data_IF_995514473438
#
_entry.id   IF_995514473438
#
_cell.length_a   1.000
_cell.length_b   1.000
_cell.length_c   1.000
_cell.angle_alpha   90.00
_cell.angle_beta   90.00
_cell.angle_gamma   90.00
#
_symmetry.space_group_name_H-M   'P 1'
#
loop_
_entity.id
_entity.type
_entity.pdbx_description
1 polymer ?
#
# COMPACT_ATOMS: atom_id res chain seq x y z
N UNK A 1 -23.68 -9.52 -19.82
CA UNK A 1 -22.61 -7.92 -19.74
C UNK A 1 -22.45 -8.29 -18.36
N UNK A 2 -20.78 -8.01 -18.25
CA UNK A 2 -19.87 -7.79 -17.41
C UNK A 2 -20.28 -6.53 -16.40
N UNK A 3 -20.85 -6.64 -15.08
CA UNK A 3 -20.82 -5.64 -14.55
C UNK A 3 -19.88 -4.55 -14.62
N UNK A 4 -19.54 -3.40 -15.07
CA UNK A 4 -18.95 -2.30 -14.55
C UNK A 4 -18.02 -2.42 -13.37
N UNK A 5 -16.70 -2.38 -13.47
CA UNK A 5 -15.65 -2.27 -12.61
C UNK A 5 -16.17 -1.21 -11.60
N UNK A 6 -15.94 -1.28 -9.82
CA UNK A 6 -16.01 -0.46 -8.83
C UNK A 6 -15.37 0.85 -8.87
N UNK A 7 -14.16 1.13 -9.55
CA UNK A 7 -13.71 2.10 -9.83
C UNK A 7 -13.37 2.20 -11.33
N UNK A 8 -13.45 3.17 -12.31
CA UNK A 8 -12.91 3.05 -13.80
C UNK A 8 -11.42 4.00 -14.08
N UNK A 9 -11.06 3.69 -15.41
CA UNK A 9 -10.04 4.84 -15.57
C UNK A 9 -10.39 6.42 -15.25
N UNK A 10 -11.59 6.73 -15.55
CA UNK A 10 -12.43 8.05 -15.30
C UNK A 10 -12.30 8.23 -13.81
N UNK A 11 -12.56 7.75 -12.99
CA UNK A 11 -12.62 7.87 -11.55
C UNK A 11 -11.20 8.64 -11.34
N UNK A 12 -10.55 7.35 -11.80
CA UNK A 12 -8.86 7.46 -11.11
C UNK A 12 -8.35 9.22 -12.11
N UNK A 13 -8.80 9.04 -13.17
CA UNK A 13 -8.04 10.36 -13.89
C UNK A 13 -8.98 11.87 -12.97
N UNK A 14 -10.52 11.58 -12.51
CA UNK A 14 -11.05 12.57 -11.35
C UNK A 14 -10.05 12.70 -10.61
N UNK A 15 -9.50 11.66 -10.13
CA UNK A 15 -8.83 11.79 -8.62
C UNK A 15 -7.41 12.25 -8.76
N UNK A 16 -7.06 12.02 -10.16
CA UNK A 16 -5.39 12.41 -10.44
C UNK A 16 -5.37 14.19 -10.66
N UNK A 17 -6.64 14.62 -10.95
CA UNK A 17 -6.70 16.33 -11.47
C UNK A 17 -7.05 17.03 -9.94
N UNK A 18 -8.23 16.13 -9.10
CA UNK A 18 -8.17 16.65 -7.55
C UNK A 18 -7.08 16.64 -6.61
N UNK A 19 -6.18 15.64 -7.09
CA UNK A 19 -4.91 15.41 -5.71
C UNK A 19 -3.69 16.18 -6.46
N UNK A 20 -3.85 16.78 -7.71
CA UNK A 20 -2.91 17.65 -8.28
C UNK A 20 -2.22 19.02 -7.84
N UNK A 21 -1.08 18.93 -7.13
CA UNK A 21 0.05 20.00 -6.45
C UNK A 21 -0.18 19.15 -4.99
N UNK A 22 -1.07 18.62 -4.10
CA UNK A 22 -0.92 17.98 -2.91
C UNK A 22 -0.53 16.87 -2.97
N UNK A 23 0.17 16.08 -3.66
CA UNK A 23 0.89 14.77 -3.66
C UNK A 23 2.19 14.74 -4.76
N UNK A 24 3.38 14.41 -4.67
CA UNK A 24 4.31 14.12 -5.63
C UNK A 24 4.06 13.06 -6.61
N UNK A 25 4.14 14.04 -7.92
CA UNK A 25 4.22 13.38 -8.89
C UNK A 25 5.80 12.41 -8.67
N UNK A 26 5.90 10.93 -8.21
CA UNK A 26 7.46 10.81 -8.11
C UNK A 26 7.80 9.89 -9.22
N UNK A 27 9.19 10.00 -9.25
CA UNK A 27 10.02 9.65 -10.17
C UNK A 27 9.74 8.08 -10.71
N UNK A 28 10.10 7.90 -11.74
CA UNK A 28 10.42 6.45 -11.82
C UNK A 28 11.90 6.39 -12.54
N UNK A 29 12.53 5.75 -12.01
CA UNK A 29 13.98 5.60 -12.16
C UNK A 29 14.39 3.99 -12.50
N UNK A 30 15.17 4.14 -13.58
CA UNK A 30 15.92 2.94 -14.26
C UNK A 30 17.20 2.47 -13.14
N UNK A 31 16.73 1.37 -12.94
CA UNK A 31 17.65 0.13 -11.95
C UNK A 31 18.82 -0.64 -13.38
N UNK A 32 20.24 0.07 -12.86
CA UNK A 32 21.12 -0.72 -13.58
C UNK A 32 21.25 -2.07 -13.01
N UNK A 33 21.59 -2.46 -12.15
CA UNK A 33 21.45 -3.66 -11.27
C UNK A 33 20.27 -4.86 -11.93
N UNK A 34 19.28 -4.44 -11.53
CA UNK A 34 18.27 -5.24 -12.14
C UNK A 34 17.81 -5.43 -13.50
N UNK A 35 18.24 -4.26 -14.21
CA UNK A 35 18.20 -4.50 -15.80
C UNK A 35 19.03 -5.20 -16.32
N UNK A 36 20.12 -5.59 -15.66
CA UNK A 36 21.31 -6.44 -15.81
C UNK A 36 21.03 -7.47 -15.63
N UNK A 37 20.20 -7.47 -13.90
CA UNK A 37 19.39 -8.86 -14.06
C UNK A 37 18.14 -9.70 -14.61
N UNK A 38 17.61 -8.67 -15.33
CA UNK A 38 16.28 -9.27 -15.88
C UNK A 38 16.33 -9.46 -16.88
N UNK A 39 17.35 -8.67 -18.21
CA UNK A 39 17.97 -8.40 -19.68
C UNK A 39 16.98 -7.68 -19.93
N UNK A 40 15.89 -7.08 -19.22
CA UNK A 40 15.29 -5.85 -20.02
C UNK A 40 15.24 -4.70 -18.92
N UNK A 41 14.80 -3.96 -19.59
CA UNK A 41 14.69 -2.50 -18.25
C UNK A 41 14.04 -2.30 -17.45
N UNK A 42 14.22 -2.44 -16.13
CA UNK A 42 13.59 -2.46 -14.84
C UNK A 42 13.70 -0.96 -14.19
N UNK A 43 12.23 -0.79 -14.33
CA UNK A 43 12.33 1.19 -13.70
C UNK A 43 11.47 1.21 -11.79
N UNK A 44 12.15 1.30 -11.11
CA UNK A 44 11.82 1.76 -9.44
C UNK A 44 10.45 2.89 -9.88
N UNK A 45 9.28 2.74 -9.38
CA UNK A 45 8.88 3.89 -9.01
C UNK A 45 8.55 4.22 -8.01
N UNK A 46 9.61 5.40 -6.94
CA UNK A 46 9.82 6.01 -5.82
C UNK A 46 8.68 6.42 -5.35
N UNK A 47 7.29 5.41 -5.05
CA UNK A 47 6.41 6.00 -4.05
C UNK A 47 6.53 6.31 -2.41
N UNK A 48 7.97 5.89 -1.86
CA UNK A 48 8.92 6.04 -0.61
C UNK A 48 9.09 7.53 -0.79
N UNK A 49 9.32 8.22 -1.91
CA UNK A 49 9.58 9.50 -1.64
C UNK A 49 8.20 10.23 -1.36
N UNK A 50 7.38 9.93 -1.48
CA UNK A 50 6.34 10.69 -0.72
C UNK A 50 6.26 11.49 0.37
N UNK A 51 5.38 12.56 0.42
CA UNK A 51 5.73 13.42 1.85
C UNK A 51 5.38 12.73 2.72
N UNK A 52 4.60 11.52 3.51
CA UNK A 52 4.32 10.70 4.32
C UNK A 52 5.40 9.24 4.06
N UNK A 53 5.98 9.43 2.86
CA UNK A 53 6.90 8.33 3.06
C UNK A 53 6.15 6.50 2.45
N UNK A 54 4.77 7.44 1.94
CA UNK A 54 4.42 5.62 1.45
C UNK A 54 3.48 6.77 0.05
N UNK A 55 2.64 5.44 -0.81
CA UNK A 55 1.84 5.78 -1.30
C UNK A 55 0.68 6.43 -0.94
N UNK A 56 0.37 5.78 -0.02
CA UNK A 56 -0.82 5.86 0.58
C UNK A 56 -1.41 7.53 0.91
N UNK A 57 -0.87 8.84 0.61
CA UNK A 57 -1.06 9.63 0.69
C UNK A 57 -2.17 9.88 -0.23
N UNK A 58 -1.80 9.29 -1.34
CA UNK A 58 -2.56 9.29 -2.71
C UNK A 58 -4.23 9.08 -2.57
N UNK A 59 -4.48 7.86 -1.75
CA UNK A 59 -5.96 7.91 -1.59
C UNK A 59 -6.41 8.65 -0.36
N UNK A 60 -5.59 8.80 0.63
CA UNK A 60 -6.23 9.76 1.96
C UNK A 60 -6.10 11.30 1.41
N UNK A 61 -5.59 12.02 0.88
CA UNK A 61 -5.46 13.01 -0.19
C UNK A 61 -6.84 13.52 -0.63
N UNK A 62 -7.41 12.01 -1.71
CA UNK A 62 -8.21 11.67 -2.71
C UNK A 62 -9.35 11.75 -2.01
N UNK A 63 -9.82 10.76 -0.82
CA UNK A 63 -10.80 10.50 -0.45
C UNK A 63 -11.02 12.28 0.97
N UNK A 64 -10.01 12.40 1.17
CA UNK A 64 -10.57 13.85 2.44
C UNK A 64 -10.93 14.90 0.79
N UNK A 65 -10.50 15.32 0.02
CA UNK A 65 -10.74 16.17 -0.96
C UNK A 65 -12.27 15.88 -1.81
N UNK A 66 -12.43 14.46 -1.63
CA UNK A 66 -14.00 14.45 -2.38
C UNK A 66 -14.88 14.55 -0.97
N UNK A 67 -14.76 14.66 0.24
CA UNK A 67 -15.84 15.43 1.23
C UNK A 67 -16.61 16.58 1.22
N UNK A 68 -17.68 16.75 1.22
CA UNK A 68 -18.72 18.13 1.46
C UNK A 68 -17.95 18.78 2.63
N UNK A 69 -17.90 20.06 2.33
CA UNK A 69 -17.21 20.75 3.35
C UNK A 69 -17.85 20.54 4.90
N UNK A 70 -19.09 20.29 4.85
CA UNK A 70 -19.89 19.70 6.36
C UNK A 70 -18.82 18.35 7.03
N UNK A 71 -18.97 17.38 5.92
CA UNK A 71 -18.09 16.38 6.43
C UNK A 71 -16.92 16.50 6.96
N UNK A 72 -15.77 17.41 6.26
CA UNK A 72 -14.43 17.68 6.38
C UNK A 72 -14.88 18.76 7.60
N UNK A 73 -15.77 19.67 7.83
CA UNK A 73 -15.67 20.10 9.74
C UNK A 73 -15.81 19.06 10.32
N UNK A 74 -16.63 17.90 10.54
CA UNK A 74 -17.03 16.96 11.38
C UNK A 74 -15.58 16.71 11.73
N UNK A 75 -15.06 16.19 10.25
CA UNK A 75 -13.23 15.79 10.86
C UNK A 75 -13.67 13.57 10.41
N UNK A 76 -11.92 13.40 10.31
CA UNK A 76 -12.30 11.99 9.62
C UNK A 76 -11.07 11.29 10.46
N UNK A 77 -11.77 10.01 10.56
CA UNK A 77 -11.36 9.07 11.50
C UNK A 77 -10.77 7.72 10.92
N UNK A 78 -10.02 6.88 11.42
CA UNK A 78 -9.29 5.77 10.81
C UNK A 78 -8.75 5.13 12.15
N UNK A 79 -8.87 3.14 12.22
CA UNK A 79 -8.02 2.48 12.76
C UNK A 79 -6.59 2.68 12.60
N UNK A 80 -5.56 3.43 12.40
CA UNK A 80 -4.08 3.08 12.21
C UNK A 80 -2.83 3.31 12.63
N UNK A 81 -2.02 2.20 12.88
CA UNK A 81 -0.66 2.56 13.38
C UNK A 81 0.45 3.08 12.29
N UNK A 82 0.46 2.70 10.81
CA UNK A 82 0.75 2.97 10.14
C UNK A 82 1.25 3.82 8.75
N UNK A 83 1.42 3.17 7.65
CA UNK A 83 1.47 4.16 6.51
C UNK A 83 -0.08 5.13 6.39
N UNK A 84 -1.19 4.39 6.66
CA UNK A 84 -2.35 5.45 6.31
C UNK A 84 -2.57 6.01 7.67
N UNK A 85 -2.40 5.97 8.67
CA UNK A 85 -2.48 6.80 9.55
C UNK A 85 -1.96 8.06 9.42
N UNK A 86 -0.45 8.09 9.00
CA UNK A 86 0.35 8.87 8.69
C UNK A 86 -0.41 10.36 7.33
N UNK A 87 -0.83 9.06 6.45
CA UNK A 87 -1.61 9.88 4.97
C UNK A 87 -2.69 10.32 5.41
N UNK A 88 -3.71 10.16 6.41
CA UNK A 88 -4.80 10.83 6.82
C UNK A 88 -4.52 11.17 7.52
N UNK A 89 -3.34 11.71 8.83
CA UNK A 89 -3.16 13.42 9.70
C UNK A 89 -2.73 14.35 8.39
N UNK A 90 -2.08 13.57 8.12
CA UNK A 90 -1.07 14.79 7.02
C UNK A 90 -2.49 15.45 5.55
N UNK A 91 -3.28 14.53 5.28
CA UNK A 91 -4.36 14.98 4.37
C UNK A 91 -5.15 16.02 5.09
N UNK A 92 -5.72 15.37 5.99
CA UNK A 92 -6.51 15.94 6.93
C UNK A 92 -6.32 17.44 7.51
N UNK A 93 -4.99 17.66 7.83
CA UNK A 93 -4.49 19.18 7.87
C UNK A 93 -3.67 19.94 6.83
N UNK A 94 -3.81 19.51 6.00
CA UNK A 94 -3.39 20.23 4.89
C UNK A 94 -4.56 20.68 3.91
N UNK A 95 -5.70 20.05 4.51
CA UNK A 95 -7.16 20.62 3.94
C UNK A 95 -8.10 21.31 5.10
N UNK A 96 -7.43 21.67 6.23
CA UNK A 96 -8.03 22.17 7.54
C UNK A 96 -9.56 21.16 8.26
N UNK A 97 -8.74 19.96 8.06
CA UNK A 97 -10.05 19.01 8.31
C UNK A 97 -8.82 18.42 9.87
N UNK A 98 -9.86 17.72 10.98
CA UNK A 98 -9.02 17.52 12.34
C UNK A 98 -9.35 15.76 11.77
N UNK A 99 -7.44 14.77 11.68
CA UNK A 99 -7.60 13.45 11.97
C UNK A 99 -7.75 12.84 13.59
N UNK A 100 -8.52 11.90 13.77
CA UNK A 100 -8.47 11.22 14.92
C UNK A 100 -8.17 9.63 14.28
N UNK A 101 -6.90 9.17 14.97
CA UNK A 101 -6.25 8.17 14.82
C UNK A 101 -6.21 7.10 15.76
N UNK A 102 -7.38 6.09 15.88
CA UNK A 102 -7.37 5.16 16.95
C UNK A 102 -6.34 4.17 16.82
N UNK A 103 -5.70 3.99 17.89
CA UNK A 103 -4.33 2.41 17.94
C UNK A 103 -4.37 1.66 19.52
N UNK A 104 -4.01 0.59 19.22
CA UNK A 104 -3.87 0.00 20.45
C UNK A 104 -2.89 0.77 21.40
N UNK A 105 -3.05 -0.28 23.05
CA UNK A 105 -2.30 0.77 23.73
C UNK A 105 -0.55 -0.50 23.56
N UNK A 106 -0.78 -1.23 23.25
CA UNK A 106 0.74 -2.01 22.46
C UNK A 106 1.65 -1.07 21.40
N UNK A 107 1.07 0.13 20.91
CA UNK A 107 1.99 0.79 19.56
C UNK A 107 2.78 1.25 20.34
N UNK A 108 4.24 1.02 19.33
CA UNK A 108 5.17 2.07 19.75
C UNK A 108 5.03 3.20 20.10
N UNK A 109 5.51 3.72 21.24
CA UNK A 109 5.73 5.54 21.69
C UNK A 109 6.36 6.07 19.86
N UNK A 110 6.94 5.53 19.44
CA UNK A 110 7.85 6.80 18.38
C UNK A 110 6.55 6.96 16.90
N UNK A 111 5.70 5.40 16.94
CA UNK A 111 4.53 5.24 15.69
C UNK A 111 3.87 6.67 16.63
N UNK A 112 3.59 6.30 17.57
CA UNK A 112 2.37 7.34 18.45
C UNK A 112 2.81 8.80 17.92
N UNK A 113 4.49 9.10 18.17
CA UNK A 113 4.53 10.70 18.16
C UNK A 113 4.56 10.97 16.86
N UNK A 114 5.21 10.37 15.67
CA UNK A 114 5.05 10.51 14.87
C UNK A 114 3.45 11.27 13.93
N UNK A 115 2.47 10.54 14.70
CA UNK A 115 0.93 10.99 14.06
C UNK A 115 0.81 12.13 14.89
N UNK A 116 0.65 12.40 15.94
CA UNK A 116 0.70 13.29 16.68
C UNK A 116 1.59 14.80 15.94
N UNK A 117 2.69 14.65 15.33
CA UNK A 117 3.71 15.51 14.93
C UNK A 117 2.78 16.03 13.88
N UNK A 118 2.45 14.86 13.28
CA UNK A 118 1.89 15.44 11.79
C UNK A 118 0.44 16.12 12.21
N UNK A 119 0.31 16.24 13.09
CA UNK A 119 -1.61 17.05 13.46
C UNK A 119 -2.69 16.21 13.97
N UNK A 120 -2.49 14.84 13.88
CA UNK A 120 -3.49 14.22 14.31
C UNK A 120 -4.03 13.67 15.94
N UNK A 121 -5.25 14.26 16.07
CA UNK A 121 -5.57 13.73 17.73
C UNK A 121 -5.55 11.79 17.37
N UNK A 122 -4.50 11.79 18.64
CA UNK A 122 -4.88 9.96 18.76
C UNK A 122 -4.78 9.85 19.65
N UNK A 123 -6.42 8.37 19.87
CA UNK A 123 -7.00 7.63 20.68
C UNK A 123 -6.18 6.62 21.02
N UNK A 124 -5.52 6.52 22.18
CA UNK A 124 -5.19 5.30 22.59
C UNK A 124 -5.90 4.34 23.15
N UNK A 125 -6.61 3.07 22.67
CA UNK A 125 -7.93 2.66 23.42
C UNK A 125 -7.27 1.30 23.20
N UNK A 126 -7.75 0.22 23.80
CA UNK A 126 -7.66 -1.86 23.72
C UNK A 126 -6.26 -1.84 23.98
N UNK A 127 -6.46 -3.30 23.50
CA UNK A 127 -5.07 -3.94 23.01
C UNK A 127 -4.83 -4.76 21.63
N UNK A 128 -6.00 -4.25 21.38
CA UNK A 128 -6.20 -5.19 19.90
C UNK A 128 -6.17 -4.12 18.78
N UNK A 129 -6.54 -4.31 17.52
CA UNK A 129 -6.52 -3.19 16.27
C UNK A 129 -7.67 -3.43 16.29
N UNK A 130 -9.10 -4.29 16.62
CA UNK A 130 -10.42 -4.73 16.71
C UNK A 130 -11.04 -3.27 17.75
N UNK A 131 -10.41 -3.39 19.11
CA UNK A 131 -11.11 -2.88 19.86
C UNK A 131 -10.73 -0.99 19.36
N UNK A 132 -9.68 -0.65 18.88
CA UNK A 132 -9.34 0.00 17.52
C UNK A 132 -10.48 0.60 17.01
N UNK A 133 -10.76 -0.43 16.23
CA UNK A 133 -11.67 -0.04 15.29
C UNK A 133 -13.12 -0.17 15.54
N UNK A 134 -13.35 -0.60 16.61
CA UNK A 134 -14.63 -0.74 17.42
C UNK A 134 -15.11 1.20 18.44
N UNK A 135 -13.61 1.56 18.52
CA UNK A 135 -13.62 2.59 18.90
C UNK A 135 -13.70 4.01 17.36
N UNK A 136 -12.96 3.54 16.46
CA UNK A 136 -13.77 4.44 14.98
C UNK A 136 -15.21 3.93 15.05
N UNK A 137 -15.71 3.22 14.83
CA UNK A 137 -17.00 2.94 14.72
C UNK A 137 -18.20 3.52 15.96
N UNK A 138 -17.94 3.78 16.69
CA UNK A 138 -18.53 4.54 18.12
C UNK A 138 -18.57 5.63 17.76
N UNK A 139 -17.20 6.51 17.54
CA UNK A 139 -17.10 7.61 16.80
C UNK A 139 -17.63 7.87 15.89
N UNK A 140 -18.21 7.56 14.47
CA UNK A 140 -18.42 7.67 13.54
C UNK A 140 -20.73 7.53 14.35
N UNK A 141 -20.62 6.47 14.76
CA UNK A 141 -21.76 6.79 15.29
C UNK A 141 -22.57 8.11 16.65
N UNK A 142 -21.26 8.25 17.09
CA UNK A 142 -21.79 8.93 18.34
C UNK A 142 -21.12 10.34 18.18
N UNK A 143 -20.95 11.11 17.12
CA UNK A 143 -19.90 12.29 16.63
C UNK A 143 -19.90 13.02 14.83
N UNK A 144 -20.44 11.89 14.36
CA UNK A 144 -20.69 11.98 12.91
C UNK A 144 -19.67 12.05 12.05
N UNK A 145 -18.36 11.65 12.87
CA UNK A 145 -16.95 11.41 12.33
C UNK A 145 -16.64 11.10 10.94
N UNK A 146 -15.84 11.19 10.15
CA UNK A 146 -15.94 10.71 8.61
C UNK A 146 -14.75 9.06 8.59
N UNK A 147 -15.39 7.97 8.43
CA UNK A 147 -14.22 6.95 8.69
C UNK A 147 -13.46 6.84 7.60
N UNK A 148 -12.21 6.45 7.55
CA UNK A 148 -11.64 6.59 5.67
C UNK A 148 -10.97 5.41 6.07
N UNK A 149 -11.62 4.19 5.29
CA UNK A 149 -10.54 3.02 5.67
C UNK A 149 -9.15 3.08 4.70
N UNK A 150 -8.62 1.93 4.92
CA UNK A 150 -7.03 1.93 4.30
C UNK A 150 -6.71 1.72 3.25
N UNK A 151 -8.25 1.03 2.60
CA UNK A 151 -7.79 0.30 1.01
C UNK A 151 -9.65 -0.11 0.54
N UNK A 152 -10.61 -0.35 1.77
CA UNK A 152 -11.67 -0.99 0.42
C UNK A 152 -12.69 0.11 0.34
N UNK A 153 -12.17 0.89 -0.61
CA UNK A 153 -13.10 2.25 -0.61
C UNK A 153 -12.33 2.67 -1.54
N UNK A 154 -13.83 3.33 -3.13
CA UNK A 154 -13.88 3.75 -3.74
C UNK A 154 -13.03 4.99 -4.21
N UNK A 155 -13.16 5.96 -3.68
CA UNK A 155 -11.89 7.14 -3.39
C UNK A 155 -10.90 6.75 -3.09
N UNK A 156 -10.69 6.09 -1.81
CA UNK A 156 -9.24 5.47 -1.95
C UNK A 156 -8.35 4.74 -2.76
N UNK A 157 -9.13 3.83 -3.82
CA UNK A 157 -9.02 2.82 -4.72
C UNK A 157 -8.49 3.91 -6.37
N UNK A 158 -9.37 4.73 -6.35
CA UNK A 158 -9.13 5.81 -7.37
C UNK A 158 -7.74 6.41 -6.93
N UNK A 159 -7.97 7.03 -5.80
CA UNK A 159 -6.39 8.05 -5.40
C UNK A 159 -5.38 6.92 -5.50
N UNK A 160 -5.14 5.75 -5.45
CA UNK A 160 -3.50 5.29 -5.20
C UNK A 160 -4.09 4.72 -7.05
N UNK A 161 -5.12 4.52 -7.56
CA UNK A 161 -4.56 4.16 -9.20
C UNK A 161 -3.85 5.58 -9.87
N UNK A 162 -3.70 6.19 -9.28
CA UNK A 162 -3.53 7.45 -9.95
C UNK A 162 -2.04 7.50 -10.35
N UNK A 163 -0.90 6.62 -9.63
CA UNK A 163 -0.01 5.95 -9.53
C UNK A 163 0.10 5.02 -10.78
N UNK A 164 -0.89 3.78 -11.19
CA UNK A 164 -1.05 3.60 -12.44
C UNK A 164 -0.57 4.63 -13.64
N UNK A 165 -1.44 5.80 -13.74
CA UNK A 165 -1.33 6.66 -14.81
C UNK A 165 0.11 7.23 -14.48
N UNK A 166 0.63 7.58 -14.05
CA UNK A 166 2.27 8.44 -13.79
C UNK A 166 2.76 6.98 -14.61
N UNK A 167 2.89 5.95 -13.88
CA UNK A 167 3.67 4.43 -14.41
C UNK A 167 3.58 4.59 -15.87
N UNK A 168 2.66 4.42 -16.89
CA UNK A 168 2.22 4.46 -18.29
C UNK A 168 3.08 5.72 -18.70
N UNK A 169 2.73 6.88 -18.47
CA UNK A 169 3.25 8.19 -18.64
C UNK A 169 4.95 8.27 -18.65
N UNK A 170 5.16 7.70 -17.52
CA UNK A 170 6.65 7.47 -17.56
C UNK A 170 7.48 6.33 -17.87
N UNK A 171 6.35 5.65 -18.45
CA UNK A 171 7.29 4.07 -19.34
C UNK A 171 5.66 3.59 -19.93
N UNK A 172 5.68 4.26 -21.36
CA UNK A 172 4.91 4.16 -22.28
C UNK A 172 4.95 2.77 -22.95
N UNK A 173 5.86 1.88 -22.88
CA UNK A 173 6.11 0.29 -23.25
C UNK A 173 6.25 -0.73 -22.18
N UNK A 174 5.54 -0.09 -20.99
CA UNK A 174 6.03 -0.85 -19.45
C UNK A 174 5.12 -2.33 -20.16
N UNK A 175 5.29 -3.57 -19.85
CA UNK A 175 5.12 -4.81 -20.27
C UNK A 175 4.90 -5.36 -19.24
N UNK A 176 5.08 -5.16 -17.95
CA UNK A 176 4.86 -5.45 -16.32
C UNK A 176 4.86 -4.94 -15.21
N UNK A 177 3.92 -4.53 -14.28
CA UNK A 177 3.43 -3.79 -13.33
C UNK A 177 3.84 -4.72 -12.07
N UNK A 178 4.55 -4.72 -11.03
CA UNK A 178 5.04 -5.44 -9.82
C UNK A 178 4.50 -4.39 -8.76
N UNK A 179 3.09 -4.67 -8.38
CA UNK A 179 2.86 -4.02 -6.83
C UNK A 179 2.58 -5.01 -5.85
N UNK A 180 3.10 -4.09 -4.48
CA UNK A 180 2.51 -5.15 -3.55
C UNK A 180 1.33 -4.66 -3.03
N UNK A 181 0.71 -6.04 -2.70
CA UNK A 181 -0.70 -6.45 -2.51
C UNK A 181 -0.98 -6.71 -1.13
N UNK A 182 -1.61 -6.59 -0.03
CA UNK A 182 -2.42 -6.57 1.22
C UNK A 182 -3.97 -6.14 1.02
N UNK A 183 -4.60 -5.48 1.60
CA UNK A 183 -5.94 -4.53 1.11
C UNK A 183 -6.41 -4.63 -0.29
N UNK A 184 -5.68 -4.76 -0.74
CA UNK A 184 -5.94 -4.59 -2.13
C UNK A 184 -5.94 -3.08 -2.98
N UNK A 185 -6.30 -2.15 -2.44
CA UNK A 185 -6.29 -0.75 -2.95
C UNK A 185 -5.60 -0.32 -3.65
N UNK A 186 -4.21 -0.21 -3.36
CA UNK A 186 -2.66 0.26 -4.46
C UNK A 186 -3.28 -0.92 -5.85
N UNK A 187 -3.31 -2.24 -5.61
CA UNK A 187 -3.14 -3.15 -6.89
C UNK A 187 -4.35 -2.85 -7.80
N UNK A 188 -5.25 -2.95 -6.86
CA UNK A 188 -6.56 -2.41 -7.85
C UNK A 188 -7.07 -1.15 -8.29
N UNK A 189 -6.22 -0.46 -7.86
CA UNK A 189 -6.07 1.46 -8.74
C UNK A 189 -4.99 1.25 -9.38
N UNK A 190 -4.11 0.53 -9.31
CA UNK A 190 -2.79 0.62 -11.05
C UNK A 190 -2.86 -0.09 -11.33
N UNK A 191 -3.58 -1.92 -11.29
CA UNK A 191 -4.33 -2.27 -12.49
C UNK A 191 -5.15 -1.53 -13.19
N UNK A 192 -6.25 -1.06 -12.49
CA UNK A 192 -7.35 -0.55 -13.12
C UNK A 192 -6.73 0.51 -14.35
N UNK A 193 -5.68 1.48 -13.84
CA UNK A 193 -5.21 2.26 -14.91
C UNK A 193 -4.35 2.09 -16.05
N UNK A 194 -3.26 0.97 -15.55
CA UNK A 194 -2.58 -0.04 -16.24
C UNK A 194 -3.37 -0.66 -17.38
N UNK A 195 -4.33 -1.23 -16.98
CA UNK A 195 -5.17 -1.99 -17.62
C UNK A 195 -6.03 -1.49 -19.15
N UNK A 196 -6.35 -0.18 -18.64
CA UNK A 196 -7.20 0.40 -19.16
C UNK A 196 -6.62 1.28 -20.31
N UNK A 197 -5.24 1.93 -20.01
CA UNK A 197 -4.45 2.22 -20.80
C UNK A 197 -3.52 1.49 -21.85
N UNK A 198 -3.02 -0.07 -21.22
CA UNK A 198 -2.11 -1.06 -21.48
C UNK A 198 -2.83 -1.98 -21.38
N UNK A 199 -3.60 -2.76 -22.06
CA UNK A 199 -4.24 -3.98 -22.04
C UNK A 199 -3.71 -5.03 -21.65
N UNK A 200 -2.76 -4.82 -22.59
CA UNK A 200 -1.78 -6.54 -22.77
C UNK A 200 -0.63 -6.43 -21.42
N UNK A 201 -0.07 -5.05 -20.68
CA UNK A 201 0.54 -5.38 -19.47
C UNK A 201 0.45 -6.13 -18.72
N UNK A 202 1.29 -6.77 -18.04
CA UNK A 202 0.96 -7.82 -16.35
C UNK A 202 0.71 -6.73 -15.61
N UNK A 203 -0.03 -7.16 -14.63
CA UNK A 203 0.06 -6.52 -13.27
C UNK A 203 0.20 -7.79 -12.27
N UNK A 204 1.33 -8.51 -11.90
CA UNK A 204 2.10 -9.11 -10.66
C UNK A 204 1.76 -8.59 -9.18
N UNK A 205 0.65 -9.02 -8.49
CA UNK A 205 0.75 -8.58 -6.77
C UNK A 205 1.72 -9.43 -6.65
N UNK A 206 2.11 -8.76 -5.49
CA UNK A 206 3.38 -9.27 -4.71
C UNK A 206 2.97 -9.09 -3.13
N UNK A 207 3.01 -9.86 -2.33
CA UNK A 207 3.01 -9.97 -0.76
C UNK A 207 3.93 -10.93 -0.08
N UNK A 208 3.85 -11.18 1.23
CA UNK A 208 4.42 -11.89 1.93
C UNK A 208 3.85 -13.98 2.05
N UNK A 209 4.56 -14.42 2.24
CA UNK A 209 3.42 -16.26 2.66
C UNK A 209 3.15 -15.79 4.22
N UNK A 210 3.40 -15.16 5.01
CA UNK A 210 2.67 -14.79 6.37
C UNK A 210 1.75 -14.17 6.16
N UNK A 211 0.28 -15.38 6.22
CA UNK A 211 -0.80 -13.96 6.50
C UNK A 211 -1.67 -13.59 5.02
N UNK A 212 -1.12 -14.45 3.47
CA UNK A 212 -1.01 -13.62 2.30
C UNK A 212 -3.12 -13.48 2.04
N UNK A 213 -3.65 -12.91 2.98
CA UNK A 213 -5.01 -12.65 2.99
C UNK A 213 -5.87 -12.55 1.47
N UNK A 214 -5.47 -11.57 0.86
CA UNK A 214 -6.16 -12.06 -0.86
C UNK A 214 -5.47 -12.32 -1.50
N UNK A 215 -4.36 -13.91 -1.25
CA UNK A 215 -4.24 -14.75 -2.14
C UNK A 215 -5.10 -15.69 -2.06
N UNK A 216 -5.02 -15.86 -0.30
CA UNK A 216 -6.09 -16.97 -0.20
C UNK A 216 -7.66 -16.58 -0.08
N UNK A 217 -8.20 -15.51 -0.31
CA UNK A 217 -9.60 -15.31 -0.67
C UNK A 217 -9.54 -15.50 -1.89
N UNK A 218 -8.71 -14.67 -2.74
CA UNK A 218 -8.77 -15.49 -4.20
C UNK A 218 -9.02 -17.13 -4.71
N UNK A 219 -7.79 -17.43 -3.85
CA UNK A 219 -8.08 -18.86 -3.76
C UNK A 219 -9.59 -19.46 -3.42
N UNK A 220 -10.25 -18.74 -2.61
CA UNK A 220 -11.25 -19.50 -2.33
C UNK A 220 -12.62 -18.73 -3.00
N UNK A 221 -12.51 -17.95 -3.64
CA UNK A 221 -13.49 -17.09 -4.16
C UNK A 221 -14.33 -16.33 -3.70
N UNK A 222 -13.92 -15.66 -2.37
CA UNK A 222 -14.66 -14.94 -1.44
C UNK A 222 -13.45 -14.48 -0.57
N UNK A 223 -13.72 -13.27 -0.11
CA UNK A 223 -12.82 -13.26 1.37
C UNK A 223 -12.75 -14.36 2.40
N UNK A 224 -12.01 -14.18 3.05
CA UNK A 224 -11.54 -15.39 4.06
C UNK A 224 -10.66 -14.75 5.47
N UNK A 225 -10.31 -15.29 6.16
CA UNK A 225 -10.01 -14.93 7.75
C UNK A 225 -8.78 -15.64 7.10
N UNK A 226 -7.21 -15.19 7.89
CA UNK A 226 -6.41 -15.47 7.58
C UNK A 226 -5.80 -15.49 8.97
N UNK A 227 -4.74 -16.58 9.79
CA UNK A 227 -3.76 -16.19 10.70
C UNK A 227 -2.65 -14.71 10.30
N UNK A 228 -2.33 -13.95 11.15
CA UNK A 228 -1.96 -13.05 10.89
C UNK A 228 -0.59 -13.78 11.57
N UNK A 229 0.74 -13.36 11.13
CA UNK A 229 2.22 -13.44 11.48
C UNK A 229 3.04 -12.26 11.31
N UNK A 230 3.91 -11.86 12.30
CA UNK A 230 4.68 -11.38 12.22
C UNK A 230 5.83 -10.94 11.05
N UNK A 231 5.93 -10.40 9.97
CA UNK A 231 6.08 -9.66 8.80
C UNK A 231 7.73 -8.40 9.03
N UNK A 232 8.49 -8.69 8.04
CA UNK A 232 9.39 -7.57 8.07
C UNK A 232 8.44 -6.81 6.84
N UNK A 233 7.68 -7.15 6.05
CA UNK A 233 6.18 -6.70 5.45
C UNK A 233 5.47 -6.30 6.11
N UNK A 234 4.91 -5.85 7.49
CA UNK A 234 4.33 -5.77 8.02
C UNK A 234 2.66 -4.70 7.61
N UNK A 235 3.30 -3.99 6.88
CA UNK A 235 2.28 -3.21 6.26
C UNK A 235 1.45 -3.73 5.19
N UNK A 236 1.79 -5.07 4.65
CA UNK A 236 1.47 -5.99 4.08
C UNK A 236 0.28 -6.83 4.42
N UNK A 237 0.38 -6.96 5.85
CA UNK A 237 -0.32 -7.87 6.72
C UNK A 237 -1.67 -7.63 7.40
N UNK A 238 -2.71 -8.48 8.15
CA UNK A 238 -3.97 -8.18 8.14
C UNK A 238 -5.17 -8.29 7.23
N UNK A 239 -5.93 -8.70 7.68
CA UNK A 239 -7.07 -9.22 6.69
C UNK A 239 -7.77 -8.20 5.76
N UNK A 240 -8.39 -8.67 4.85
CA UNK A 240 -9.55 -7.49 3.41
C UNK A 240 -10.49 -7.43 4.09
N UNK A 241 -10.92 -7.94 5.15
CA UNK A 241 -12.26 -7.92 5.52
C UNK A 241 -13.18 -8.45 4.68
N UNK A 242 -14.01 -9.78 5.28
CA UNK A 242 -15.15 -10.51 4.71
C UNK A 242 -16.50 -9.71 4.64
N UNK A 243 -16.80 -8.69 4.39
CA UNK A 243 -17.43 -7.29 3.90
C UNK A 243 -16.23 -7.06 2.63
N UNK A 244 -15.48 -7.00 1.90
CA UNK A 244 -14.74 -6.34 1.21
C UNK A 244 -15.85 -6.41 0.15
N UNK A 245 -16.29 -4.98 -0.74
CA UNK A 245 -16.77 -4.91 -1.62
C UNK A 245 -16.34 -4.36 -2.88
N UNK A 246 -14.85 -4.07 -2.98
CA UNK A 246 -14.25 -2.96 -3.98
C UNK A 246 -12.98 -4.21 -4.12
N UNK A 247 -12.22 -3.84 -3.12
CA UNK A 247 -10.72 -4.27 -4.02
C UNK A 247 -10.50 -5.79 -4.24
N UNK A 248 -11.16 -6.90 -3.60
CA UNK A 248 -11.22 -7.98 -3.76
C UNK A 248 -12.17 -8.27 -5.11
N UNK A 249 -13.05 -7.80 -5.38
CA UNK A 249 -13.34 -7.76 -6.50
C UNK A 249 -12.53 -7.20 -8.05
N UNK A 250 -11.72 -6.01 -7.47
CA UNK A 250 -11.31 -5.60 -8.66
C UNK A 250 -9.85 -6.21 -8.98
N UNK A 251 -9.32 -6.93 -7.51
CA UNK A 251 -7.67 -7.66 -7.55
C UNK A 251 -8.42 -9.07 -8.52
N UNK A 252 -9.30 -9.64 -8.17
CA UNK A 252 -10.30 -10.91 -8.76
C UNK A 252 -9.59 -10.76 -10.34
N UNK A 253 -10.75 -9.61 -11.06
CA UNK A 253 -10.53 -9.06 -12.43
C UNK A 253 -9.41 -9.07 -12.73
N UNK A 254 -8.57 -7.69 -12.25
CA UNK A 254 -7.40 -7.63 -12.97
C UNK A 254 -5.71 -7.68 -13.15
N UNK A 255 -5.77 -9.04 -11.42
CA UNK A 255 -4.61 -8.88 -11.41
C UNK A 255 -3.86 -10.35 -12.06
N UNK A 256 -3.08 -10.01 -12.75
CA UNK A 256 -2.67 -11.56 -13.56
C UNK A 256 -2.06 -12.91 -12.90
N UNK A 257 -1.79 -12.22 -11.29
CA UNK A 257 -1.05 -13.32 -10.62
C UNK A 257 -0.44 -12.74 -9.02
N UNK A 258 -0.54 -13.50 -8.43
CA UNK A 258 -0.27 -12.90 -7.32
C UNK A 258 1.06 -13.94 -6.48
N UNK A 259 2.15 -13.94 -5.94
CA UNK A 259 3.39 -14.15 -5.83
C UNK A 259 3.87 -14.12 -4.17
N UNK A 260 4.23 -14.83 -3.95
CA UNK A 260 4.77 -14.98 -2.14
C UNK A 260 5.72 -14.98 -1.84
N UNK A 261 6.42 -14.29 -1.34
CA UNK A 261 8.03 -14.16 -0.91
C UNK A 261 7.97 -14.73 1.11
N UNK A 262 8.99 -15.15 0.92
CA UNK A 262 9.79 -15.22 2.22
C UNK A 262 10.32 -14.34 3.01
N UNK A 263 10.33 -14.21 4.51
CA UNK A 263 11.08 -13.53 5.22
C UNK A 263 12.78 -13.37 4.54
N UNK A 264 13.12 -14.05 4.14
CA UNK A 264 14.84 -14.05 3.73
C UNK A 264 14.18 -13.55 2.30
N UNK A 265 13.85 -13.75 1.20
CA UNK A 265 13.87 -12.83 0.05
C UNK A 265 13.44 -11.53 0.19
N UNK A 266 12.20 -11.13 1.32
CA UNK A 266 12.03 -9.25 1.36
C UNK A 266 13.36 -9.35 1.93
N UNK A 267 14.27 -9.81 3.07
CA UNK A 267 15.59 -9.79 3.15
C UNK A 267 16.59 -9.13 2.41
N UNK A 268 16.61 -9.61 1.21
CA UNK A 268 17.28 -9.87 0.21
C UNK A 268 17.13 -8.66 -0.53
N UNK A 269 15.53 -7.90 -0.37
CA UNK A 269 15.25 -7.30 -1.70
C UNK A 269 15.51 -5.72 -0.88
N UNK A 270 15.30 -5.58 0.18
CA UNK A 270 15.25 -4.61 1.54
C UNK A 270 16.90 -4.31 1.53
N UNK A 271 18.46 -5.29 1.36
CA UNK A 271 19.65 -5.09 1.71
C UNK A 271 20.11 -4.86 -0.21
N UNK A 272 19.15 -5.22 -1.16
CA UNK A 272 19.33 -4.79 -2.46
C UNK A 272 18.67 -3.33 -2.61
N UNK A 273 17.72 -2.74 -2.20
CA UNK A 273 17.45 -1.21 -1.80
C UNK A 273 18.21 -0.51 -1.94
N UNK A 274 18.85 -1.06 -0.68
CA UNK A 274 19.75 -0.24 0.28
C UNK A 274 21.27 0.10 -0.53
N UNK A 275 21.97 -0.81 -0.62
CA UNK A 275 23.24 -1.33 -1.09
C UNK A 275 23.40 -1.12 -2.51
N UNK A 276 22.33 -1.25 -3.78
CA UNK A 276 22.30 -1.13 -5.28
C UNK A 276 21.69 -0.06 -5.29
N UNK A 277 20.45 0.44 -5.45
CA UNK A 277 19.81 1.32 -5.08
C UNK A 277 19.94 2.77 -4.62
N UNK A 278 20.54 2.69 -3.16
CA UNK A 278 20.93 3.96 -2.24
C UNK A 278 19.64 4.23 -1.85
N UNK A 279 18.54 3.40 -1.32
CA UNK A 279 17.15 3.70 -1.27
C UNK A 279 16.90 2.74 0.33
N UNK A 280 16.04 3.43 0.94
CA UNK A 280 15.79 3.02 2.46
C UNK A 280 14.46 2.66 1.98
N UNK A 281 14.10 1.27 2.09
CA UNK A 281 12.52 1.33 1.87
C UNK A 281 11.97 0.33 3.17
N UNK A 282 10.97 0.32 3.45
CA UNK A 282 10.24 -0.53 4.27
C UNK A 282 10.40 -2.10 3.64
N UNK A 283 9.58 -3.62 4.39
CA UNK A 283 10.01 -4.71 3.64
C UNK A 283 8.58 -4.96 2.91
N UNK A 284 7.84 -4.10 3.06
CA UNK A 284 6.35 -4.14 2.12
C UNK A 284 6.52 -3.36 0.44
N UNK A 285 7.85 -2.28 0.74
CA UNK A 285 8.49 -1.67 -0.66
C UNK A 285 9.23 -2.29 -1.38
N UNK A 286 10.29 -3.19 -0.50
CA UNK A 286 11.27 -4.08 -1.25
C UNK A 286 10.59 -5.58 -2.01
N UNK A 287 9.11 -5.95 -1.85
CA UNK A 287 9.04 -7.28 -2.33
C UNK A 287 8.73 -7.39 -3.49
N UNK A 288 9.31 -6.09 -4.54
CA UNK A 288 9.18 -5.63 -6.01
C UNK A 288 10.40 -6.71 -6.52
N UNK A 289 11.48 -5.83 -5.47
CA UNK A 289 12.93 -6.23 -6.17
C UNK A 289 13.51 -7.59 -5.55
N UNK A 290 12.44 -8.11 -4.10
CA UNK A 290 12.45 -9.35 -3.99
C UNK A 290 11.88 -10.74 -4.81
N UNK A 291 11.11 -10.48 -5.12
CA UNK A 291 10.62 -11.06 -6.35
C UNK A 291 11.66 -11.33 -7.38
N UNK A 292 11.99 -10.44 -7.94
CA UNK A 292 13.42 -10.34 -9.22
C UNK A 292 14.18 -11.09 -8.55
N UNK A 293 15.28 -10.79 -7.44
CA UNK A 293 16.36 -11.57 -7.06
C UNK A 293 15.83 -13.25 -6.93
N UNK A 294 14.94 -13.56 -6.52
CA UNK A 294 14.60 -14.41 -6.06
C UNK A 294 14.11 -15.85 -7.38
N UNK A 295 14.45 -14.66 -8.58
CA UNK A 295 13.73 -15.42 -9.85
C UNK A 295 12.28 -15.99 -9.64
N UNK A 296 11.64 -15.35 -9.23
CA UNK A 296 10.04 -15.78 -9.35
C UNK A 296 8.97 -15.44 -10.08
N UNK A 297 10.09 -13.83 -11.16
CA UNK A 297 8.99 -13.50 -12.19
C UNK A 297 9.16 -14.35 -12.93
N UNK A 298 7.94 -14.84 -14.02
CA UNK A 298 8.29 -15.38 -14.95
C UNK A 298 7.84 -14.77 -16.76
N UNK A 299 8.22 -15.32 -17.56
CA UNK A 299 7.59 -14.63 -18.27
C UNK A 299 8.08 -13.00 -18.61
N UNK A 300 9.31 -13.37 -19.31
CA UNK A 300 9.77 -11.84 -18.78
C UNK A 300 9.78 -11.09 -20.24
N UNK A 301 8.95 -10.38 -21.12
CA UNK A 301 8.89 -10.03 -22.44
C UNK A 301 9.36 -8.39 -22.39
N UNK A 302 9.71 -7.65 -22.08
CA UNK A 302 10.09 -6.51 -22.12
C UNK A 302 9.81 -5.51 -20.95
N UNK A 303 9.81 -4.25 -20.77
CA UNK A 303 10.22 -3.24 -19.82
C UNK A 303 9.17 -3.93 -18.06
N UNK A 304 9.95 -3.39 -17.19
CA UNK A 304 8.94 -3.68 -15.82
C UNK A 304 9.34 -2.39 -15.11
N UNK A 305 7.89 -1.89 -14.74
CA UNK A 305 7.92 -1.06 -13.73
C UNK A 305 7.71 -1.74 -12.05
N UNK A 306 8.59 -1.73 -10.99
CA UNK A 306 8.38 -2.14 -9.82
C UNK A 306 8.12 -0.82 -9.10
N UNK A 307 7.31 -0.90 -7.82
CA UNK A 307 6.49 -0.11 -7.25
C UNK A 307 7.37 0.14 -5.76
N UNK A 308 8.49 0.75 -5.49
CA UNK A 308 9.06 0.96 -4.02
C UNK A 308 7.95 1.59 -3.50
N UNK A 309 6.84 0.84 -2.40
CA UNK A 309 5.72 1.86 -1.66
C UNK A 309 5.66 2.42 -0.64
N UNK A 310 6.57 2.70 0.27
CA UNK A 310 6.91 3.04 1.64
C UNK A 310 8.36 2.77 1.94
N UNK A 311 8.86 3.14 3.12
CA UNK A 311 9.90 3.49 3.80
C UNK A 311 9.92 3.47 5.26
N UNK A 312 8.79 2.90 5.99
CA UNK A 312 8.18 3.95 7.89
C UNK A 312 8.50 2.70 8.26
N UNK A 313 9.48 1.98 8.13
CA UNK A 313 10.61 1.00 9.04
C UNK A 313 10.67 1.69 9.88
N UNK A 314 10.94 0.72 11.26
CA UNK A 314 11.90 1.24 12.06
C UNK A 314 13.56 1.34 11.93
N UNK A 315 13.89 2.20 12.28
CA UNK A 315 15.66 1.82 11.77
C UNK A 315 16.70 0.72 12.25
N UNK A 316 15.84 0.49 13.79
CA UNK A 316 16.50 -0.64 14.39
C UNK A 316 16.48 -1.93 13.89
N UNK A 317 14.93 -2.03 13.13
CA UNK A 317 15.07 -2.95 12.61
C UNK A 317 15.24 -3.25 11.54
N UNK A 318 15.59 -2.13 10.50
CA UNK A 318 16.45 -1.58 9.61
C UNK A 318 17.95 -2.47 9.25
N UNK A 319 18.53 -1.94 10.71
CA UNK A 319 20.11 -1.72 10.38
C UNK A 319 20.13 -3.23 10.28
N UNK A 320 19.02 -3.63 11.35
CA UNK A 320 19.56 -5.67 11.75
C UNK A 320 19.34 -6.45 10.24
N UNK A 321 18.71 -5.84 9.71
CA UNK A 321 18.53 -6.53 7.72
C UNK A 321 19.60 -6.56 7.37
N UNK A 322 19.98 -4.47 7.50
CA UNK A 322 21.59 -4.81 6.52
C UNK A 322 22.51 -5.47 7.47
N UNK A 323 22.82 -5.94 8.71
CA UNK A 323 23.78 -6.65 9.02
C UNK A 323 23.38 -7.98 8.56
N UNK A 324 22.70 -8.50 8.00
CA UNK A 324 22.13 -9.80 7.16
C UNK A 324 21.19 -10.49 8.21
N UNK A 325 20.55 -10.33 8.85
CA UNK A 325 19.37 -10.55 9.53
C UNK A 325 18.53 -11.28 8.55
N UNK A 326 18.00 -12.66 8.26
CA UNK A 326 17.32 -12.96 7.00
C UNK A 326 15.64 -13.00 7.72
N UNK A 327 15.24 -13.51 8.44
CA UNK A 327 14.20 -13.36 9.36
C UNK A 327 14.06 -12.92 11.15
N UNK A 328 13.77 -11.63 10.72
CA UNK A 328 13.63 -11.04 12.37
C UNK A 328 12.47 -11.45 13.02
N UNK A 329 11.88 -12.32 12.81
CA UNK A 329 10.84 -12.84 13.99
C UNK A 329 10.61 -14.77 13.42
N UNK A 330 11.36 -15.32 13.58
CA UNK A 330 11.57 -16.51 13.30
C UNK A 330 10.47 -17.33 14.13
N UNK A 331 9.01 -17.92 13.04
CA UNK A 331 8.29 -18.89 14.31
C UNK A 331 9.15 -19.55 15.66
N UNK A 332 8.30 -19.64 16.87
CA UNK A 332 8.47 -19.95 17.90
C UNK A 332 9.06 -21.44 17.62
N UNK A 333 9.81 -22.10 18.21
CA UNK A 333 10.01 -24.12 17.57
C UNK A 333 8.78 -24.47 18.51
N UNK A 334 8.15 -25.22 18.19
CA UNK A 334 6.83 -25.91 18.30
C UNK A 334 6.68 -26.68 19.66
#
# INVERSE_FOLDING_TARGET
MSASLPVTIDDIEVAARRISGRVLTTPLVVSASLTELCGVPVGLKLEHHQTTGSFKLRGATNTVLSLSAGERALGVIAASTGNHGRALAHAAKAEGSVATICMSQLVPVNKVSEIRRLGAHVRIIGRSQNEAQDEVERLVASRGLVMVPPFDHPAIVAGQGTLGVEIVAQMPDVAMVLVPVSGGGLAAGVAAAVKARRPATRVIGLTMERGAAMKASLAAGQPVLVQEKPSLADSLGGGIGLDNRVTFRMCRELLDDIILLTEAEIAAGMRHAYAEEREVVEGAGAVGIAALLAGKIKDIEGPIAVILSGRNIDMDLHLRVMNGEMDPFPEEAP
#
